data_IF_422339027067
#
_entry.id   IF_422339027067
#
_cell.length_a   1.000
_cell.length_b   1.000
_cell.length_c   1.000
_cell.angle_alpha   90.00
_cell.angle_beta   90.00
_cell.angle_gamma   90.00
#
_symmetry.space_group_name_H-M   'P 1'
#
loop_
_entity.id
_entity.type
_entity.pdbx_description
1 polymer ?
#
# COMPACT_ATOMS: atom_id res chain seq x y z
N UNK A 1 2.04 16.32 -1.70
CA UNK A 1 1.48 15.07 -0.78
C UNK A 1 0.55 15.30 0.05
N UNK A 2 1.39 15.59 1.54
CA UNK A 2 1.18 15.60 2.79
C UNK A 2 -0.45 16.48 3.33
N UNK A 3 -0.28 17.79 2.02
CA UNK A 3 -1.23 18.76 2.46
C UNK A 3 -2.62 18.71 2.11
N UNK A 4 -2.64 17.53 0.96
CA UNK A 4 -3.50 16.80 0.11
C UNK A 4 -3.94 15.68 1.23
N UNK A 5 -3.59 15.06 1.81
CA UNK A 5 -3.74 13.89 2.96
C UNK A 5 -4.76 14.66 4.80
N UNK A 6 -3.72 15.88 4.41
CA UNK A 6 -4.38 16.58 5.51
C UNK A 6 -5.44 17.09 5.23
N UNK A 7 -5.88 17.40 4.59
CA UNK A 7 -7.67 18.02 3.87
C UNK A 7 -8.55 17.09 3.83
N UNK A 8 -7.84 15.78 3.17
CA UNK A 8 -8.91 14.62 2.74
C UNK A 8 -9.35 13.77 4.41
N UNK A 9 -8.11 14.09 5.28
CA UNK A 9 -8.24 13.80 6.41
C UNK A 9 -8.85 14.47 7.53
N UNK A 10 -9.47 15.92 6.90
CA UNK A 10 -10.01 16.94 7.88
C UNK A 10 -10.88 16.69 8.78
N UNK A 11 -10.40 16.97 10.27
CA UNK A 11 -11.34 16.57 11.51
C UNK A 11 -10.99 15.29 11.83
N UNK A 12 -10.56 14.09 10.81
CA UNK A 12 -9.96 12.78 11.71
C UNK A 12 -8.85 13.56 12.07
N UNK A 13 -8.43 13.40 13.80
CA UNK A 13 -7.61 14.08 14.47
C UNK A 13 -6.57 12.55 14.89
N UNK A 14 -7.02 10.88 14.38
CA UNK A 14 -6.40 9.98 14.34
C UNK A 14 -5.24 9.54 13.00
N UNK A 15 -6.12 10.15 12.38
CA UNK A 15 -5.35 10.72 10.60
C UNK A 15 -4.37 11.40 10.52
N UNK A 16 -4.67 12.87 10.95
CA UNK A 16 -3.84 13.99 11.23
C UNK A 16 -2.65 13.48 12.31
N UNK A 17 -2.71 12.87 13.12
CA UNK A 17 -1.74 12.51 14.05
C UNK A 17 -0.57 11.52 13.02
N UNK A 18 -1.21 10.58 12.72
CA UNK A 18 -0.20 9.48 11.78
C UNK A 18 0.31 10.29 10.63
N UNK A 19 -0.19 11.46 9.96
CA UNK A 19 0.21 12.40 8.83
C UNK A 19 1.61 13.03 9.35
N UNK A 20 1.40 12.92 10.66
CA UNK A 20 2.62 14.27 11.77
C UNK A 20 3.47 13.40 11.68
N UNK A 21 3.41 12.46 12.04
CA UNK A 21 4.53 10.92 12.66
C UNK A 21 5.25 10.74 11.46
N UNK A 22 4.56 10.47 9.84
CA UNK A 22 5.07 10.26 9.08
C UNK A 22 5.59 11.52 8.55
N UNK A 23 5.58 12.66 8.35
CA UNK A 23 5.98 13.88 8.12
C UNK A 23 7.50 13.90 9.20
N UNK A 24 7.65 13.84 10.49
CA UNK A 24 8.70 13.98 10.81
C UNK A 24 9.33 12.91 10.85
N UNK A 25 9.10 11.41 10.72
CA UNK A 25 9.63 10.39 11.11
C UNK A 25 10.42 9.03 9.84
N UNK A 26 9.24 9.97 8.80
CA UNK A 26 9.38 8.55 7.59
C UNK A 26 10.61 8.72 6.54
N UNK A 27 11.25 7.75 6.72
CA UNK A 27 12.47 7.97 5.76
C UNK A 27 12.15 6.48 4.68
N UNK A 28 13.19 6.49 3.45
CA UNK A 28 13.00 5.88 2.38
C UNK A 28 12.87 4.08 3.07
N UNK A 29 13.75 4.06 3.60
CA UNK A 29 14.48 2.28 3.90
C UNK A 29 13.11 1.97 4.47
N UNK A 30 11.81 3.11 5.04
CA UNK A 30 11.00 2.40 5.98
C UNK A 30 9.47 2.04 5.41
N UNK A 31 9.43 2.45 3.61
CA UNK A 31 8.14 2.72 2.74
C UNK A 31 7.72 1.07 3.01
N UNK A 32 8.30 0.06 3.43
CA UNK A 32 7.43 -1.07 3.08
C UNK A 32 6.38 -0.88 4.50
N UNK A 33 7.56 -0.85 5.91
CA UNK A 33 7.00 -0.45 7.70
C UNK A 33 5.68 0.44 7.07
N UNK A 34 5.56 1.61 6.64
CA UNK A 34 4.58 2.90 6.59
C UNK A 34 3.36 2.02 5.51
N UNK A 35 3.68 1.22 4.47
CA UNK A 35 2.54 0.73 3.47
C UNK A 35 1.86 -0.76 4.60
N UNK A 36 2.59 -1.16 5.45
CA UNK A 36 2.30 -2.46 6.02
C UNK A 36 1.42 -1.96 7.27
N UNK A 37 1.90 -1.08 7.76
CA UNK A 37 1.28 -0.37 8.91
C UNK A 37 0.18 0.03 8.78
N UNK A 38 -1.24 0.26 9.07
CA UNK A 38 -2.55 0.48 8.86
C UNK A 38 -2.84 2.12 9.18
N UNK A 39 -1.77 2.31 8.14
CA UNK A 39 -1.73 4.33 7.71
C UNK A 39 -2.43 4.84 6.78
N UNK A 40 -2.72 6.28 7.07
CA UNK A 40 -3.45 7.15 5.78
C UNK A 40 -2.30 6.61 4.22
N UNK A 41 -1.13 6.09 4.48
CA UNK A 41 -0.61 6.04 2.94
C UNK A 41 -0.88 4.66 2.25
N UNK A 42 -0.94 3.92 3.22
CA UNK A 42 -1.25 2.28 2.85
C UNK A 42 -2.56 2.62 2.07
N UNK A 43 -3.44 2.93 2.83
CA UNK A 43 -5.03 3.99 2.50
C UNK A 43 -5.55 4.67 1.03
N UNK A 44 -4.62 5.65 1.10
CA UNK A 44 -4.99 6.37 -0.12
C UNK A 44 -3.84 5.79 -1.35
N UNK A 45 -3.32 5.42 -1.56
CA UNK A 45 -2.26 4.64 -2.44
C UNK A 45 -2.98 3.48 -2.47
N UNK A 46 -3.55 2.69 -1.83
CA UNK A 46 -4.42 1.39 -2.58
C UNK A 46 -5.63 1.97 -3.11
N UNK A 47 -6.12 3.37 -2.43
CA UNK A 47 -7.39 3.58 -3.20
C UNK A 47 -6.94 4.06 -4.59
N UNK A 48 -5.98 4.86 -5.07
CA UNK A 48 -5.57 5.75 -6.02
C UNK A 48 -5.24 4.39 -7.41
N UNK A 49 -4.36 3.16 -6.82
CA UNK A 49 -4.16 2.56 -7.80
C UNK A 49 -5.49 1.62 -8.40
N UNK A 50 -6.07 1.30 -7.39
CA UNK A 50 -7.42 0.49 -7.36
C UNK A 50 -8.55 1.34 -8.50
N UNK A 51 -8.08 2.48 -8.62
CA UNK A 51 -9.28 3.57 -9.06
C UNK A 51 -8.85 3.83 -10.38
N UNK A 52 -6.90 4.01 -10.67
CA UNK A 52 -6.35 4.20 -11.88
C UNK A 52 -6.09 5.48 -11.24
N UNK A 53 -6.22 6.31 -10.34
CA UNK A 53 -6.30 7.60 -10.26
C UNK A 53 -4.79 8.44 -10.16
N UNK A 54 -4.53 8.69 -11.75
CA UNK A 54 -3.07 9.49 -12.09
C UNK A 54 -2.87 10.41 -11.53
N UNK A 55 -3.52 11.55 -10.61
CA UNK A 55 -2.97 12.59 -10.38
C UNK A 55 -2.69 12.17 -8.84
N UNK A 56 -3.95 11.26 -7.99
CA UNK A 56 -3.33 10.73 -7.05
C UNK A 56 -2.25 9.87 -6.81
N UNK A 57 -2.15 9.18 -7.98
CA UNK A 57 -0.96 8.26 -8.27
C UNK A 57 0.62 8.94 -7.98
N UNK A 58 0.66 10.60 -9.24
CA UNK A 58 1.77 11.05 -9.30
C UNK A 58 1.93 11.95 -8.28
N UNK A 59 0.71 12.23 -7.31
CA UNK A 59 0.83 12.98 -5.96
C UNK A 59 1.91 12.05 -5.09
N UNK A 60 1.66 10.65 -5.11
CA UNK A 60 2.14 9.95 -4.13
C UNK A 60 3.89 8.99 -4.86
N UNK A 61 4.02 9.70 -5.80
CA UNK A 61 5.24 9.33 -6.92
C UNK A 61 6.11 9.06 -5.92
N UNK A 62 6.63 9.68 -5.06
CA UNK A 62 7.83 9.47 -4.00
C UNK A 62 7.82 8.19 -3.28
N UNK A 63 6.71 8.08 -2.39
CA UNK A 63 6.70 6.46 -1.33
C UNK A 63 6.38 5.77 -3.07
N UNK A 64 5.77 5.43 -3.68
CA UNK A 64 5.78 4.69 -4.71
C UNK A 64 7.23 3.94 -4.91
N UNK A 65 8.04 5.10 -5.43
CA UNK A 65 9.57 4.86 -6.02
C UNK A 65 10.36 4.41 -4.30
N UNK A 66 9.96 4.50 -3.26
CA UNK A 66 10.65 4.38 -2.60
C UNK A 66 10.00 2.40 -1.82
N UNK A 67 8.68 2.84 -1.93
CA UNK A 67 8.28 1.16 -1.72
C UNK A 67 8.34 0.26 -2.92
N UNK A 68 8.69 0.90 -3.82
CA UNK A 68 9.31 -0.30 -5.26
C UNK A 68 10.80 -0.57 -4.90
N UNK A 69 11.70 0.23 -4.51
CA UNK A 69 13.13 0.23 -4.31
C UNK A 69 12.95 -0.65 -3.22
N UNK A 70 12.29 -0.24 -2.22
CA UNK A 70 12.31 -1.12 -0.49
C UNK A 70 12.11 -2.71 -1.70
N UNK A 71 10.48 -3.15 -2.04
CA UNK A 71 10.12 -4.37 -2.45
C UNK A 71 11.39 -4.91 -3.31
N UNK A 72 11.98 -4.38 -4.15
CA UNK A 72 13.51 -5.27 -5.26
C UNK A 72 14.35 -5.69 -4.36
N UNK A 73 14.91 -5.02 -3.46
CA UNK A 73 15.40 -4.98 -2.24
C UNK A 73 15.51 -6.44 -1.72
N UNK A 74 14.11 -6.37 -1.09
CA UNK A 74 13.61 -7.33 -0.03
C UNK A 74 13.55 -9.05 -1.45
N UNK A 75 12.73 -8.47 -2.09
CA UNK A 75 12.60 -9.56 -2.94
C UNK A 75 14.20 -10.14 -4.13
N UNK A 76 15.11 -9.20 -3.96
CA UNK A 76 16.53 -9.52 -4.33
C UNK A 76 17.71 -10.64 -2.74
N UNK A 77 17.20 -10.35 -1.86
CA UNK A 77 17.46 -10.82 -0.64
C UNK A 77 16.75 -12.22 -0.73
N UNK A 78 15.69 -12.67 -1.06
CA UNK A 78 14.73 -13.53 -0.86
C UNK A 78 15.33 -14.79 -2.52
N UNK A 79 15.65 -14.03 -3.03
CA UNK A 79 16.29 -14.75 -4.91
C UNK A 79 17.63 -15.35 -4.19
N UNK A 80 18.75 -14.90 -3.18
CA UNK A 80 19.77 -14.65 -2.96
C UNK A 80 19.70 -16.08 -1.78
N UNK A 81 19.05 -15.89 -0.93
CA UNK A 81 18.92 -17.08 -0.10
C UNK A 81 18.48 -18.64 -0.79
N UNK A 82 18.58 -18.53 -2.08
CA UNK A 82 17.75 -19.79 -3.01
C UNK A 82 16.29 -20.30 -2.94
N UNK A 83 15.45 -19.53 -2.36
CA UNK A 83 13.94 -19.45 -2.37
C UNK A 83 13.35 -18.68 -3.85
N UNK A 84 13.40 -19.60 -4.50
CA UNK A 84 12.74 -19.38 -5.73
C UNK A 84 10.95 -18.62 -5.85
N UNK A 85 10.33 -19.78 -4.97
CA UNK A 85 8.80 -20.07 -5.40
C UNK A 85 8.39 -19.50 -3.95
N UNK A 86 7.66 -18.60 -3.62
CA UNK A 86 6.99 -18.24 -2.34
C UNK A 86 5.55 -18.44 -2.33
N UNK A 87 4.62 -20.13 -1.58
CA UNK A 87 3.32 -19.98 -1.32
C UNK A 87 2.82 -18.65 -0.52
N UNK A 88 1.85 -18.02 -0.98
CA UNK A 88 1.24 -17.21 -0.34
C UNK A 88 -0.31 -17.38 0.21
N UNK A 89 -0.63 -17.10 0.90
CA UNK A 89 -2.26 -16.63 0.95
C UNK A 89 -3.01 -15.78 1.01
N UNK A 90 -4.50 -15.50 0.72
CA UNK A 90 -5.05 -14.35 0.75
C UNK A 90 -6.61 -14.37 1.03
N UNK A 91 -6.89 -14.10 1.98
CA UNK A 91 -8.35 -13.86 2.40
C UNK A 91 -9.07 -13.51 1.62
N UNK A 92 -10.18 -13.95 0.41
CA UNK A 92 -10.88 -12.67 -0.30
C UNK A 92 -12.26 -12.78 -0.09
N UNK A 93 -13.23 -11.62 0.25
CA UNK A 93 -14.76 -11.76 0.41
C UNK A 93 -15.10 -11.64 -1.53
N UNK A 94 -16.20 -12.87 -1.16
CA UNK A 94 -16.60 -12.83 -2.34
C UNK A 94 -17.99 -12.54 -1.98
N UNK A 95 -19.16 -12.34 -2.78
CA UNK A 95 -20.49 -12.01 -2.73
C UNK A 95 -21.08 -13.79 -2.84
N UNK A 96 -22.30 -14.13 -2.84
CA UNK A 96 -22.72 -15.11 -3.22
C UNK A 96 -22.15 -15.56 -4.56
N UNK A 97 -22.95 -14.86 -5.41
CA UNK A 97 -22.88 -14.74 -6.78
C UNK A 97 -21.39 -14.76 -7.26
N UNK A 98 -20.63 -14.22 -7.06
CA UNK A 98 -19.54 -14.31 -7.39
C UNK A 98 -19.20 -15.55 -7.00
N UNK A 99 -19.13 -16.41 -6.11
CA UNK A 99 -18.93 -17.64 -5.66
C UNK A 99 -19.21 -18.61 -6.38
N UNK A 100 -20.71 -18.02 -6.51
CA UNK A 100 -21.26 -19.47 -7.71
C UNK A 100 -21.00 -19.33 -9.20
N UNK A 101 -20.39 -18.38 -9.15
CA UNK A 101 -19.80 -18.14 -10.90
C UNK A 101 -17.95 -18.38 -10.23
N UNK A 102 -17.47 -18.53 -10.00
CA UNK A 102 -16.29 -18.98 -9.48
C UNK A 102 -15.95 -20.50 -9.63
N UNK A 103 -17.17 -20.83 -8.83
CA UNK A 103 -17.66 -22.27 -9.02
C UNK A 103 -17.79 -23.32 -10.46
N UNK A 104 -18.57 -21.99 -10.90
CA UNK A 104 -19.07 -22.80 -12.25
C UNK A 104 -17.99 -22.49 -13.53
N UNK A 105 -16.75 -21.96 -13.09
CA UNK A 105 -15.54 -21.54 -13.68
C UNK A 105 -14.34 -22.36 -13.59
N UNK A 106 -14.57 -23.52 -12.84
CA UNK A 106 -13.30 -24.53 -12.48
C UNK A 106 -14.31 -25.86 -12.86
#
# INVERSE_FOLDING_TARGET
MLDICRNYYRGNLRQLTTIDEFERHYQSIEAIRWYTKQSFIYKLVNKALKSEDIDMLYTFRFFIGDLSESLDREHKKMVLSGERTLTVYRGGKLSDDELKKFKDSI
#
